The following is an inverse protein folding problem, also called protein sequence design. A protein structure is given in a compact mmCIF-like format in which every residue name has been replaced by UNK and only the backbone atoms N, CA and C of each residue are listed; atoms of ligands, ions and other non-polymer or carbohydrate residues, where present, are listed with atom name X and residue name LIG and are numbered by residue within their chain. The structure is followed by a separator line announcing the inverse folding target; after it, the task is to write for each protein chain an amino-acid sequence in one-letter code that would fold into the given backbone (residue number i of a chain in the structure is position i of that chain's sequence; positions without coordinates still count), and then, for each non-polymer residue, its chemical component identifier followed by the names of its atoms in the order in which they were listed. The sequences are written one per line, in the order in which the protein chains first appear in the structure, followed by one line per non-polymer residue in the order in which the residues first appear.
data_IF_609807668040
#
_entry.id   IF_609807668040
#
_cell.length_a   1.000
_cell.length_b   1.000
_cell.length_c   1.000
_cell.angle_alpha   90.00
_cell.angle_beta   90.00
_cell.angle_gamma   90.00
#
_symmetry.space_group_name_H-M   'P 1'
#
loop_
_entity.id
_entity.type
_entity.pdbx_description
1 polymer ?
#
# COMPACT_ATOMS: atom_id res chain seq x y z
N UNK A 1 -3.46 -15.25 25.60
CA UNK A 1 -1.92 -15.59 24.60
C UNK A 1 -1.59 -13.76 24.75
N UNK A 2 -0.56 -13.42 25.10
CA UNK A 2 -0.32 -11.96 24.92
C UNK A 2 -0.02 -11.46 23.95
N UNK A 3 -0.85 -11.16 22.77
CA UNK A 3 -0.72 -10.81 21.68
C UNK A 3 -0.07 -9.80 21.18
N UNK A 4 0.03 -8.99 21.69
CA UNK A 4 0.74 -7.47 21.61
C UNK A 4 1.48 -6.54 22.81
N UNK A 5 2.41 -5.82 22.92
CA UNK A 5 2.99 -4.93 24.18
C UNK A 5 2.48 -3.68 24.16
N UNK A 6 1.20 -3.52 23.00
CA UNK A 6 0.56 -2.04 22.93
C UNK A 6 -0.71 -2.39 23.91
N UNK A 7 -1.48 -2.44 25.05
CA UNK A 7 -2.94 -2.54 25.44
C UNK A 7 -3.95 -2.26 24.20
N UNK A 8 -3.65 -0.97 23.68
CA UNK A 8 -4.67 -0.56 22.71
C UNK A 8 -4.93 -1.63 21.03
N UNK A 9 -4.07 -2.55 20.85
CA UNK A 9 -3.63 -3.60 19.70
C UNK A 9 -3.78 -4.57 20.04
N UNK A 10 -4.49 -4.89 21.51
CA UNK A 10 -5.07 -6.59 22.16
C UNK A 10 -6.46 -7.05 21.64
N UNK A 11 -7.14 -6.17 20.85
CA UNK A 11 -8.32 -6.22 20.04
C UNK A 11 -8.14 -6.44 19.12
N UNK A 12 -7.73 -8.53 18.75
CA UNK A 12 -7.78 -8.38 17.30
C UNK A 12 -8.92 -9.03 17.04
N UNK A 13 -9.18 -9.25 15.32
CA UNK A 13 -10.76 -9.54 14.55
C UNK A 13 -11.21 -10.70 15.46
N UNK A 14 -11.77 -11.13 15.89
CA UNK A 14 -12.70 -12.51 16.28
C UNK A 14 -12.29 -13.52 15.69
N UNK A 15 -12.18 -14.74 15.88
CA UNK A 15 -11.56 -15.95 15.96
C UNK A 15 -12.43 -16.48 14.95
N UNK A 16 -11.90 -17.04 13.44
CA UNK A 16 -12.63 -17.75 12.53
C UNK A 16 -13.59 -18.62 12.74
N UNK A 17 -14.52 -18.43 12.85
CA UNK A 17 -15.95 -19.93 13.19
C UNK A 17 -15.78 -20.45 11.83
N UNK A 18 -15.36 -21.26 11.98
CA UNK A 18 -15.81 -22.70 10.59
C UNK A 18 -16.64 -23.04 10.36
N UNK A 19 -17.42 -23.12 8.74
CA UNK A 19 -18.66 -23.19 9.06
C UNK A 19 -18.87 -24.94 9.41
N UNK A 20 -19.56 -25.75 10.06
CA UNK A 20 -20.03 -27.07 9.70
C UNK A 20 -20.25 -27.73 8.65
N UNK A 21 -19.58 -28.44 8.18
CA UNK A 21 -19.47 -29.17 6.72
C UNK A 21 -20.49 -30.28 6.29
N UNK A 22 -21.90 -29.28 5.36
CA UNK A 22 -22.46 -29.99 4.60
C UNK A 22 -21.97 -30.66 3.48
N UNK A 23 -21.63 -31.92 3.25
CA UNK A 23 -21.50 -32.75 2.26
C UNK A 23 -22.60 -32.76 0.97
N UNK A 24 -22.24 -31.50 -0.07
CA UNK A 24 -22.47 -31.80 -1.51
C UNK A 24 -21.46 -31.43 -2.41
N UNK A 25 -21.96 -31.97 -3.75
CA UNK A 25 -21.06 -32.51 -4.65
C UNK A 25 -20.19 -31.55 -5.54
N UNK A 26 -18.71 -31.87 -5.78
CA UNK A 26 -18.14 -30.91 -6.51
C UNK A 26 -18.60 -30.23 -7.78
N UNK A 27 -18.66 -28.75 -8.10
CA UNK A 27 -18.60 -28.11 -8.84
C UNK A 27 -18.09 -26.73 -8.52
N UNK A 28 -16.70 -26.40 -9.43
CA UNK A 28 -16.14 -25.02 -9.97
C UNK A 28 -15.55 -24.28 -8.95
N UNK A 29 -14.23 -24.23 -9.16
CA UNK A 29 -13.75 -22.69 -8.65
C UNK A 29 -14.52 -21.63 -8.72
N UNK A 30 -14.55 -21.18 -7.77
CA UNK A 30 -15.34 -20.16 -7.79
C UNK A 30 -14.63 -18.99 -8.13
N UNK A 31 -15.32 -17.89 -9.43
CA UNK A 31 -14.86 -16.89 -10.08
C UNK A 31 -14.46 -16.13 -8.81
N UNK A 32 -13.76 -15.00 -8.79
CA UNK A 32 -13.50 -14.19 -7.41
C UNK A 32 -14.89 -13.41 -7.82
N UNK A 33 -15.47 -13.28 -7.03
CA UNK A 33 -16.73 -12.25 -6.31
C UNK A 33 -16.58 -11.21 -7.21
N UNK A 34 -16.77 -10.41 -8.68
CA UNK A 34 -16.34 -9.21 -9.31
C UNK A 34 -17.40 -8.22 -7.79
N UNK A 35 -16.36 -7.24 -7.71
CA UNK A 35 -16.79 -6.46 -6.31
C UNK A 35 -17.69 -5.66 -7.06
N UNK A 36 -18.87 -5.02 -6.33
CA UNK A 36 -20.37 -4.48 -6.79
C UNK A 36 -19.64 -2.86 -7.89
N UNK A 37 -19.97 -2.74 -8.95
CA UNK A 37 -19.93 -1.83 -9.60
C UNK A 37 -20.60 -0.31 -9.29
N UNK A 38 -20.03 0.29 -8.23
CA UNK A 38 -20.36 1.66 -8.09
C UNK A 38 -20.00 2.51 -9.19
N UNK A 39 -20.36 3.38 -9.30
CA UNK A 39 -20.10 4.55 -10.20
C UNK A 39 -18.60 5.12 -9.97
N UNK A 40 -17.58 5.90 -10.55
CA UNK A 40 -16.53 6.49 -10.90
C UNK A 40 -16.78 7.77 -9.97
N UNK A 41 -15.68 7.88 -8.93
CA UNK A 41 -16.14 9.22 -8.39
C UNK A 41 -14.75 9.83 -8.22
N UNK A 42 -14.73 11.40 -8.67
CA UNK A 42 -13.43 11.98 -8.63
C UNK A 42 -14.55 13.43 -7.82
N UNK A 43 -13.72 13.38 -6.41
CA UNK A 43 -14.17 14.87 -6.19
C UNK A 43 -13.69 15.40 -4.94
N UNK A 44 -13.79 16.86 -4.30
CA UNK A 44 -13.03 17.19 -3.50
C UNK A 44 -14.16 17.68 -2.47
N UNK A 45 -14.17 16.95 -1.01
CA UNK A 45 -14.76 16.97 -0.13
C UNK A 45 -13.51 18.00 1.25
N UNK A 46 -14.01 19.44 0.83
CA UNK A 46 -13.27 20.11 1.87
C UNK A 46 -11.31 20.09 1.30
N UNK A 47 -10.96 19.50 2.16
CA UNK A 47 -9.60 19.15 1.88
C UNK A 47 -9.18 17.53 1.38
N UNK A 48 -10.08 17.01 1.60
CA UNK A 48 -9.78 15.77 0.99
C UNK A 48 -10.14 15.34 -0.69
N UNK A 49 -9.53 14.94 -1.14
CA UNK A 49 -9.88 14.02 -2.69
C UNK A 49 -10.63 12.81 -2.80
N UNK A 50 -11.55 12.75 -3.32
CA UNK A 50 -11.95 11.66 -2.89
C UNK A 50 -11.89 10.99 -4.26
N UNK A 51 -11.21 9.96 -5.01
CA UNK A 51 -11.56 9.09 -6.20
C UNK A 51 -11.66 7.61 -5.68
N UNK A 52 -12.34 7.37 -6.24
CA UNK A 52 -13.02 5.69 -5.79
C UNK A 52 -13.58 4.88 -7.03
N UNK A 53 -13.61 4.08 -7.24
CA UNK A 53 -14.56 3.14 -8.44
C UNK A 53 -13.87 3.24 -9.55
N UNK A 54 -13.01 3.91 -9.95
CA UNK A 54 -11.86 4.52 -11.20
C UNK A 54 -11.45 2.80 -11.81
N UNK A 55 -12.33 2.78 -12.98
CA UNK A 55 -11.55 1.49 -14.16
C UNK A 55 -11.06 2.12 -15.06
N UNK A 56 -9.33 1.52 -15.64
CA UNK A 56 -8.83 1.62 -17.00
C UNK A 56 -8.96 3.55 -17.05
N UNK A 57 -8.42 4.12 -16.12
CA UNK A 57 -8.60 5.31 -16.78
C UNK A 57 -6.74 5.71 -15.98
N UNK A 58 -6.01 6.18 -16.93
CA UNK A 58 -4.50 6.52 -16.75
C UNK A 58 -4.51 8.01 -16.15
N UNK A 59 -5.83 8.83 -16.83
CA UNK A 59 -6.05 10.29 -16.83
C UNK A 59 -5.73 11.32 -15.16
N UNK A 60 -6.19 10.37 -14.65
CA UNK A 60 -6.73 10.88 -13.49
C UNK A 60 -5.89 12.17 -12.29
N UNK A 61 -5.54 13.22 -13.05
CA UNK A 61 -5.07 14.44 -12.05
C UNK A 61 -5.44 15.52 -11.22
N UNK A 62 -4.54 15.64 -9.91
CA UNK A 62 -4.97 16.45 -8.63
C UNK A 62 -4.10 17.60 -9.04
N UNK A 63 -4.09 19.15 -9.84
CA UNK A 63 -3.27 19.86 -10.24
C UNK A 63 -3.06 21.32 -8.87
N UNK A 64 -4.54 21.37 -8.55
CA UNK A 64 -4.88 22.74 -7.45
C UNK A 64 -4.78 22.23 -6.01
N UNK A 65 -3.44 21.45 -5.84
CA UNK A 65 -3.43 21.04 -4.47
C UNK A 65 -2.69 21.45 -3.38
N UNK A 66 -3.30 21.80 -2.32
CA UNK A 66 -3.00 22.51 -1.18
C UNK A 66 -2.29 21.92 -0.25
N UNK A 67 -1.07 22.21 0.61
CA UNK A 67 -0.11 21.55 1.25
C UNK A 67 -0.89 20.84 2.64
N UNK A 68 -2.18 21.43 2.69
CA UNK A 68 -2.74 20.66 3.67
C UNK A 68 -3.98 19.29 3.35
N UNK A 69 -3.95 19.00 2.01
CA UNK A 69 -5.12 18.43 1.42
C UNK A 69 -4.03 16.67 1.65
N UNK A 70 -5.43 15.88 1.63
CA UNK A 70 -5.50 14.31 1.52
C UNK A 70 -5.68 13.72 0.84
N UNK A 71 -5.34 13.11 -0.18
CA UNK A 71 -5.89 12.13 -1.24
C UNK A 71 -6.08 10.60 -1.00
N UNK A 72 -7.30 10.17 -1.49
CA UNK A 72 -8.17 8.55 -0.47
C UNK A 72 -7.95 8.10 -2.28
N UNK A 73 -7.43 7.04 -2.54
CA UNK A 73 -7.75 6.30 -4.25
C UNK A 73 -8.62 5.20 -3.24
N UNK A 74 -9.47 4.59 -3.61
CA UNK A 74 -10.64 3.58 -3.05
C UNK A 74 -10.79 2.58 -4.43
N UNK A 75 -10.78 1.08 -4.23
CA UNK A 75 -11.11 0.56 -5.16
C UNK A 75 -10.66 0.82 -6.56
N UNK A 76 -10.05 1.32 -6.97
CA UNK A 76 -9.83 1.51 -8.49
C UNK A 76 -8.96 0.52 -9.21
N UNK A 77 -9.04 0.69 -10.37
CA UNK A 77 -8.60 -0.59 -11.38
C UNK A 77 -7.87 -0.66 -12.23
N UNK A 78 -6.61 -0.90 -12.78
CA UNK A 78 -5.95 -0.45 -13.77
C UNK A 78 -5.75 1.57 -14.49
N UNK A 79 -5.86 2.24 -13.13
CA UNK A 79 -6.01 3.54 -13.45
C UNK A 79 -4.81 4.49 -12.83
N UNK A 80 -4.54 5.54 -13.16
CA UNK A 80 -3.26 6.00 -12.66
C UNK A 80 -3.58 7.96 -12.10
N UNK A 81 -2.82 7.72 -11.01
CA UNK A 81 -3.05 8.54 -10.31
C UNK A 81 -1.92 9.89 -9.98
N UNK A 82 -2.50 11.20 -11.14
CA UNK A 82 -1.55 12.25 -10.75
C UNK A 82 -1.47 13.21 -10.13
N UNK A 83 -0.32 13.84 -8.91
CA UNK A 83 -0.58 14.53 -7.88
C UNK A 83 0.54 15.85 -8.17
N UNK A 84 -0.18 17.00 -8.68
CA UNK A 84 0.79 17.84 -8.72
C UNK A 84 0.97 19.08 -7.60
N UNK A 85 1.72 19.30 -7.28
CA UNK A 85 2.47 20.24 -6.01
C UNK A 85 2.48 19.25 -4.55
N UNK A 86 2.33 19.92 -3.65
CA UNK A 86 2.65 19.14 -2.58
C UNK A 86 1.86 19.22 -1.41
N UNK A 87 1.33 17.79 -1.14
CA UNK A 87 0.45 17.64 -0.41
C UNK A 87 0.63 16.85 0.52
N UNK A 88 -0.44 16.84 2.03
CA UNK A 88 -0.25 16.49 2.92
C UNK A 88 0.18 14.89 3.78
N UNK A 89 -1.05 13.78 2.83
CA UNK A 89 -0.34 12.51 2.66
C UNK A 89 -1.70 12.19 1.18
N UNK A 90 -1.15 10.89 1.34
CA UNK A 90 -2.18 9.88 0.43
C UNK A 90 -2.83 8.67 0.78
N UNK A 91 -3.75 8.11 0.69
CA UNK A 91 -3.95 6.65 1.10
C UNK A 91 -4.73 6.07 -0.23
N UNK A 92 -3.98 4.89 -0.81
CA UNK A 92 -4.32 3.77 -1.66
C UNK A 92 -4.77 2.66 -0.76
N UNK A 93 -5.86 2.55 -0.94
CA UNK A 93 -6.95 1.39 -0.58
C UNK A 93 -7.63 0.19 -1.55
N UNK A 94 -7.59 -0.50 -1.56
CA UNK A 94 -8.31 -1.62 -2.31
C UNK A 94 -8.03 -1.77 -3.77
N UNK A 95 -7.01 -0.64 -4.27
CA UNK A 95 -6.48 -0.89 -5.45
C UNK A 95 -5.65 -1.70 -5.99
N UNK A 96 -6.12 -2.01 -7.55
CA UNK A 96 -5.51 -2.94 -8.25
C UNK A 96 -4.98 -2.50 -9.55
N UNK A 97 -3.70 -3.18 -9.86
CA UNK A 97 -2.78 -2.55 -11.20
C UNK A 97 -2.97 -1.27 -11.44
N UNK A 98 -2.43 -0.09 -10.08
CA UNK A 98 -2.82 1.17 -9.96
C UNK A 98 -1.44 1.76 -9.52
N UNK A 99 -1.27 2.94 -10.17
CA UNK A 99 0.15 3.98 -10.36
C UNK A 99 0.15 5.49 -9.70
N UNK A 100 0.39 5.60 -9.08
CA UNK A 100 0.30 7.21 -8.59
C UNK A 100 1.64 7.83 -8.47
N UNK A 101 1.59 8.88 -9.35
CA UNK A 101 3.82 10.07 -9.55
C UNK A 101 2.70 10.99 -8.85
N UNK A 102 3.44 11.80 -7.71
CA UNK A 102 3.37 12.84 -6.89
C UNK A 102 4.99 13.53 -6.77
N UNK A 103 4.34 14.94 -6.53
CA UNK A 103 5.43 15.64 -6.54
C UNK A 103 6.32 15.69 -4.91
N UNK A 104 5.65 16.04 -4.00
CA UNK A 104 5.79 16.04 -2.43
C UNK A 104 4.83 15.26 -1.55
N UNK A 105 5.24 14.89 -0.38
CA UNK A 105 4.26 14.88 0.64
C UNK A 105 4.69 15.24 1.85
N UNK A 106 3.82 15.68 2.66
CA UNK A 106 4.59 16.28 4.14
C UNK A 106 4.64 15.50 5.24
N UNK A 107 3.81 14.35 4.84
CA UNK A 107 4.28 13.31 5.88
C UNK A 107 3.99 11.73 5.28
N UNK A 108 3.17 11.18 4.81
CA UNK A 108 3.19 9.59 4.21
C UNK A 108 1.63 9.24 3.15
N UNK A 109 2.57 8.43 2.55
CA UNK A 109 2.24 7.79 1.52
C UNK A 109 1.47 6.14 1.77
N UNK A 110 0.31 5.82 1.96
CA UNK A 110 -0.03 4.10 2.24
C UNK A 110 -0.96 3.72 1.91
N UNK A 111 -0.57 2.23 1.65
CA UNK A 111 -0.86 1.28 0.82
C UNK A 111 -1.67 -0.04 1.47
N UNK A 112 -2.82 -0.08 1.42
CA UNK A 112 -3.86 -0.72 2.16
C UNK A 112 -4.78 -1.51 1.28
N UNK A 113 -4.65 -3.26 1.76
CA UNK A 113 -5.16 -4.38 0.67
C UNK A 113 -5.27 -3.93 -0.78
N UNK A 114 -3.64 -3.80 -0.98
CA UNK A 114 -3.41 -3.42 -3.19
C UNK A 114 -3.06 -4.86 -3.55
N UNK A 115 -2.85 -4.70 -4.61
CA UNK A 115 -2.34 -4.96 -5.34
C UNK A 115 -1.60 -4.93 -7.21
N UNK A 116 -0.23 -5.04 -7.00
CA UNK A 116 0.27 -4.61 -8.32
C UNK A 116 0.10 -3.42 -8.20
N UNK A 117 0.74 -2.66 -7.46
CA UNK A 117 0.53 -1.22 -7.42
C UNK A 117 1.87 -0.80 -7.90
N UNK A 118 1.97 0.70 -8.01
CA UNK A 118 3.41 1.39 -8.02
C UNK A 118 3.28 2.71 -7.45
N UNK A 119 4.40 3.39 -7.26
CA UNK A 119 4.41 4.84 -6.89
C UNK A 119 5.36 5.39 -7.38
N UNK A 120 5.74 6.79 -7.62
CA UNK A 120 6.64 7.76 -8.14
C UNK A 120 6.42 8.76 -7.45
N UNK A 121 8.05 8.96 -6.55
CA UNK A 121 7.90 10.54 -6.25
C UNK A 121 9.00 11.21 -7.29
N UNK A 122 9.09 12.70 -7.04
CA UNK A 122 9.43 13.56 -7.77
C UNK A 122 10.48 14.53 -6.88
N UNK A 123 9.63 14.69 -5.25
CA UNK A 123 10.54 15.39 -4.60
C UNK A 123 10.51 14.55 -3.57
N UNK A 124 10.14 14.87 -2.36
CA UNK A 124 10.30 14.51 -1.00
C UNK A 124 8.68 13.86 -0.50
N UNK A 125 9.23 12.14 -0.06
CA UNK A 125 8.42 11.71 0.69
C UNK A 125 8.55 11.45 2.21
N UNK A 126 8.41 11.51 3.31
CA UNK A 126 8.89 11.03 4.39
C UNK A 126 8.60 9.68 4.88
N UNK A 127 7.24 9.01 4.71
CA UNK A 127 7.29 7.42 5.10
C UNK A 127 6.00 7.08 4.03
N UNK A 128 6.54 6.08 3.83
CA UNK A 128 6.27 4.44 2.56
C UNK A 128 5.51 3.57 3.89
N UNK A 129 3.76 4.08 4.05
CA UNK A 129 3.41 2.49 4.39
C UNK A 129 2.64 1.47 4.05
N UNK A 130 2.94 0.39 4.19
CA UNK A 130 2.31 -0.93 3.02
C UNK A 130 1.88 -1.70 4.16
N UNK A 131 0.80 -1.67 3.98
CA UNK A 131 -0.02 -3.24 4.77
C UNK A 131 -0.74 -4.36 4.00
N UNK A 132 -0.86 -5.15 4.04
CA UNK A 132 -1.72 -6.37 3.28
C UNK A 132 -2.08 -5.88 1.99
N UNK A 133 -0.97 -5.62 1.27
CA UNK A 133 -0.59 -5.76 -0.07
C UNK A 133 0.09 -6.15 -0.78
N UNK A 134 0.25 -7.15 -1.96
CA UNK A 134 0.91 -8.19 -2.64
C UNK A 134 1.28 -7.29 -4.28
N UNK A 135 2.63 -6.85 -3.93
CA UNK A 135 2.80 -6.23 -5.32
C UNK A 135 3.08 -4.55 -5.02
N UNK A 136 3.85 -4.06 -4.47
CA UNK A 136 4.24 -2.53 -4.35
C UNK A 136 5.63 -2.25 -5.20
N UNK A 137 5.70 -1.47 -6.00
CA UNK A 137 7.23 -0.77 -6.60
C UNK A 137 6.96 0.56 -6.25
N UNK A 138 8.21 1.39 -5.45
CA UNK A 138 8.15 2.59 -5.01
C UNK A 138 9.46 3.40 -5.64
N UNK A 139 9.17 4.19 -6.74
CA UNK A 139 10.11 4.76 -7.36
C UNK A 139 10.74 5.97 -6.69
N UNK A 140 11.94 6.21 -6.46
CA UNK A 140 12.28 7.26 -5.58
C UNK A 140 12.77 8.64 -5.72
N UNK A 141 12.85 9.31 -5.56
CA UNK A 141 13.86 10.60 -5.88
C UNK A 141 15.04 10.62 -5.47
N UNK A 142 16.32 11.61 -5.90
CA UNK A 142 17.41 11.92 -5.39
C UNK A 142 16.96 12.47 -3.68
N UNK A 143 15.81 12.88 -3.35
CA UNK A 143 15.50 13.92 -2.32
C UNK A 143 14.82 12.99 -0.99
N UNK A 144 14.47 11.84 -1.59
CA UNK A 144 13.42 10.73 -1.06
C UNK A 144 14.52 9.71 -0.58
N UNK A 145 15.99 9.89 -0.84
CA UNK A 145 16.57 8.63 0.19
C UNK A 145 16.15 8.39 1.45
N UNK A 146 16.43 9.11 2.62
CA UNK A 146 15.61 9.44 3.88
C UNK A 146 14.30 9.00 3.90
N UNK A 147 13.50 7.94 3.20
CA UNK A 147 12.29 8.01 3.46
C UNK A 147 12.21 6.43 4.34
N UNK A 148 11.30 6.83 5.27
CA UNK A 148 11.31 5.25 5.89
C UNK A 148 10.05 4.40 5.40
N UNK A 149 10.25 3.28 5.33
CA UNK A 149 9.57 2.00 4.93
C UNK A 149 8.74 1.52 5.83
N UNK A 150 7.84 1.48 5.99
CA UNK A 150 7.18 0.54 7.11
C UNK A 150 6.20 -0.75 6.27
N UNK A 151 6.07 -2.47 6.51
CA UNK A 151 5.67 -2.89 6.06
C UNK A 151 4.97 -4.12 6.81
N UNK A 152 4.00 -4.57 7.04
CA UNK A 152 3.25 -5.67 7.55
C UNK A 152 2.14 -6.47 6.33
N UNK A 153 2.24 -7.63 6.78
CA UNK A 153 1.66 -9.06 6.07
C UNK A 153 1.39 -8.19 4.65
N UNK A 154 2.56 -7.89 4.16
CA UNK A 154 2.68 -7.41 2.40
C UNK A 154 3.91 -7.98 1.77
N UNK A 155 3.57 -8.23 0.78
CA UNK A 155 4.55 -9.47 -0.29
C UNK A 155 5.10 -8.90 -1.52
N UNK A 156 6.12 -8.97 -2.26
CA UNK A 156 6.69 -8.27 -3.42
C UNK A 156 6.81 -7.13 -3.00
N UNK A 157 7.60 -6.62 -2.10
CA UNK A 157 8.35 -5.12 -2.43
C UNK A 157 9.84 -4.86 -2.90
N UNK A 158 9.17 -4.26 -3.84
CA UNK A 158 10.33 -3.78 -4.22
C UNK A 158 10.96 -1.74 -4.36
N UNK A 159 11.75 -1.45 -3.77
CA UNK A 159 12.13 0.02 -3.80
C UNK A 159 13.13 0.01 -5.14
N UNK A 160 12.60 1.01 -5.83
CA UNK A 160 14.04 1.81 -6.60
C UNK A 160 14.36 2.55 -6.80
N UNK A 161 15.70 2.77 -6.16
CA UNK A 161 16.81 3.90 -5.65
C UNK A 161 17.27 4.80 -6.84
N UNK A 162 17.45 5.60 -7.27
CA UNK A 162 17.85 6.22 -8.45
C UNK A 162 19.60 6.59 -8.40
N UNK A 163 19.94 6.12 -9.80
CA UNK A 163 21.49 6.06 -9.79
C UNK A 163 22.17 7.41 -9.92
N UNK A 164 21.02 8.57 -10.53
CA UNK A 164 21.10 10.00 -10.56
C UNK A 164 21.71 9.75 -12.44
N UNK A 165 21.50 8.80 -13.45
CA UNK A 165 21.58 8.48 -14.25
C UNK A 165 20.12 8.59 -15.29
N UNK A 166 19.08 8.38 -14.71
CA UNK A 166 18.12 8.02 -15.03
C UNK A 166 17.65 6.38 -15.02
N UNK A 167 18.77 5.60 -14.39
CA UNK A 167 18.03 4.15 -14.13
C UNK A 167 18.09 4.29 -12.83
N UNK A 168 17.86 2.57 -12.27
CA UNK A 168 17.23 2.55 -10.74
C UNK A 168 17.83 1.47 -10.27
N UNK A 169 18.18 1.33 -9.40
CA UNK A 169 18.94 0.35 -8.54
C UNK A 169 17.75 -0.29 -7.65
N UNK A 170 16.94 -1.80 -8.14
CA UNK A 170 15.79 -2.43 -7.38
C UNK A 170 16.57 -3.43 -6.43
N UNK A 171 15.85 -2.99 -4.75
CA UNK A 171 16.11 -3.60 -3.79
C UNK A 171 14.80 -4.34 -3.36
N UNK A 172 15.09 -5.55 -3.20
CA UNK A 172 13.79 -6.32 -2.55
C UNK A 172 13.46 -5.88 -0.88
N UNK A 173 12.31 -6.06 0.24
CA UNK A 173 12.40 -5.51 1.44
C UNK A 173 12.01 -7.29 1.60
N UNK A 174 12.75 -7.70 2.57
CA UNK A 174 12.58 -8.76 3.12
C UNK A 174 11.38 -8.97 4.07
N UNK A 175 10.42 -10.00 3.92
CA UNK A 175 8.97 -10.17 4.14
C UNK A 175 8.86 -11.34 4.99
N UNK A 176 9.77 -12.09 5.49
CA UNK A 176 10.04 -13.20 6.12
C UNK A 176 11.51 -12.83 7.61
N UNK A 177 10.52 -12.80 8.73
CA UNK A 177 11.29 -12.71 9.97
C UNK A 177 11.43 -14.23 10.56
N UNK A 178 12.73 -14.51 11.21
CA UNK A 178 12.97 -15.47 11.83
C UNK A 178 13.01 -14.81 13.74
N UNK A 179 12.36 -15.65 14.28
CA UNK A 179 12.26 -15.44 15.73
C UNK A 179 12.56 -16.28 16.39
N UNK A 180 13.24 -15.59 18.07
CA UNK A 180 14.15 -16.78 18.55
C UNK A 180 13.80 -16.67 19.88
N UNK A 181 13.69 -17.40 20.97
CA UNK A 181 13.48 -17.36 22.10
C UNK A 181 14.88 -17.46 23.24
N UNK A 182 15.87 -16.39 23.22
CA UNK A 182 16.91 -15.93 24.09
C UNK A 182 16.94 -15.62 25.55
N UNK A 183 16.44 -17.18 26.29
CA UNK A 183 16.12 -16.42 27.68
C UNK A 183 14.72 -16.77 28.44
N UNK A 184 14.71 -15.11 28.43
CA UNK A 184 13.10 -14.71 28.90
C UNK A 184 12.74 -13.82 27.13
N UNK A 185 13.53 -13.65 27.05
CA UNK A 185 13.20 -12.07 25.84
C UNK A 185 12.93 -12.87 24.13
N UNK A 186 12.30 -12.02 23.16
CA UNK A 186 12.27 -12.78 22.18
C UNK A 186 13.43 -11.92 21.52
N UNK A 187 14.33 -12.15 20.26
CA UNK A 187 14.76 -11.90 19.09
C UNK A 187 14.39 -12.18 17.94
N UNK A 188 14.45 -11.03 17.13
CA UNK A 188 13.52 -11.17 15.73
C UNK A 188 14.88 -10.50 14.89
N UNK A 189 14.75 -11.14 13.51
CA UNK A 189 15.78 -10.56 12.80
C UNK A 189 14.72 -10.88 11.47
N UNK A 190 15.42 -9.68 10.82
CA UNK A 190 14.89 -10.07 8.87
C UNK A 190 15.85 -11.45 8.51
N UNK A 191 14.89 -12.58 7.60
CA UNK A 191 15.73 -13.51 6.91
C UNK A 191 15.97 -13.09 5.50
N UNK A 192 17.10 -12.84 5.21
CA UNK A 192 17.00 -12.20 3.61
C UNK A 192 16.80 -13.97 2.37
N UNK A 193 15.80 -13.30 1.77
CA UNK A 193 15.73 -14.00 0.33
C UNK A 193 16.76 -13.99 -0.71
N UNK A 194 18.08 -14.66 -0.78
CA UNK A 194 18.79 -14.46 -1.86
C UNK A 194 17.89 -14.88 -3.28
N UNK A 195 17.42 -13.49 -3.44
CA UNK A 195 16.45 -14.01 -5.00
C UNK A 195 17.64 -12.75 -5.81
#
# INVERSE_FOLDING_TARGET
MQTHKNPALRSGPAPFKAPKSVTNPATGGAKPTEAPNKPPVFSRDGKKWIIEYQKSNPGLLIDNAEMNNVAYMFRCQDSTLTVKGKINSVVIDSCKKCSILFDSLVSSIEFVNCQSVQMQVLGKVPTISIDKTDGCQMYLSDQSLEVEIISSKSSEMNVLIPKGNGDYTEQPIPEQFKTTIKGKSLNTICVESLG
#
